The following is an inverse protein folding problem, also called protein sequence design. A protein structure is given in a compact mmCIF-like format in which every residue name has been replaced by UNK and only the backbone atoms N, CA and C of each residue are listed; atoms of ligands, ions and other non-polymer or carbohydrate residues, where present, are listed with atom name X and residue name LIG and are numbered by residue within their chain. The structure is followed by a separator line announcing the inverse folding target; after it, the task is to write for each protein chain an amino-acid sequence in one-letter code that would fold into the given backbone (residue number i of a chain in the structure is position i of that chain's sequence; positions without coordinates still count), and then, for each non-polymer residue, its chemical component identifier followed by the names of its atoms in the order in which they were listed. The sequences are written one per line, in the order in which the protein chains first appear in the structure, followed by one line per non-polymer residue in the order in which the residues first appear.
data_IF_272884239127
#
_entry.id   IF_272884239127
#
_cell.length_a   1.000
_cell.length_b   1.000
_cell.length_c   1.000
_cell.angle_alpha   90.00
_cell.angle_beta   90.00
_cell.angle_gamma   90.00
#
_symmetry.space_group_name_H-M   'P 1'
#
loop_
_entity.id
_entity.type
_entity.pdbx_description
1 polymer ?
#
# COMPACT_ATOMS: atom_id res chain seq x y z
N UNK A 1 -10.16 2.49 45.03
CA UNK A 1 -9.89 2.96 44.27
C UNK A 1 -8.95 2.42 42.56
N UNK A 2 -9.27 1.41 42.05
CA UNK A 2 -8.83 0.90 40.64
C UNK A 2 -8.49 2.23 40.02
N UNK A 3 -7.06 2.24 39.83
CA UNK A 3 -6.66 3.53 38.69
C UNK A 3 -6.52 2.50 37.55
N UNK A 4 -7.52 2.62 36.87
CA UNK A 4 -7.32 2.06 35.31
C UNK A 4 -6.25 2.48 34.50
N UNK A 5 -4.97 1.80 34.82
CA UNK A 5 -4.35 2.50 33.92
C UNK A 5 -4.94 2.03 32.14
N UNK A 6 -4.99 3.22 31.29
CA UNK A 6 -5.42 3.23 30.15
C UNK A 6 -4.12 2.65 29.08
N UNK A 7 -4.15 1.35 28.78
CA UNK A 7 -3.26 0.92 28.07
C UNK A 7 -3.39 1.26 26.65
N UNK A 8 -2.85 2.08 25.95
CA UNK A 8 -2.66 2.86 24.64
C UNK A 8 -1.86 1.66 24.06
N UNK A 9 -2.81 0.74 23.43
CA UNK A 9 -2.18 -0.01 22.65
C UNK A 9 -1.85 0.43 21.08
N UNK A 10 -0.41 0.62 21.40
CA UNK A 10 0.22 0.98 20.29
C UNK A 10 0.35 -0.28 19.10
N UNK A 11 -0.81 -0.91 18.57
CA UNK A 11 -0.72 -2.48 18.13
C UNK A 11 -0.36 -1.06 16.31
N UNK A 12 0.77 -1.14 16.04
CA UNK A 12 1.72 -1.23 14.82
C UNK A 12 0.80 -2.95 14.12
N UNK A 13 -0.65 -2.73 13.33
CA UNK A 13 -0.80 -3.93 13.21
C UNK A 13 -0.03 -4.70 11.84
N UNK A 14 0.92 -3.66 11.25
CA UNK A 14 1.73 -4.05 10.12
C UNK A 14 2.72 -4.55 9.97
N UNK A 15 3.38 -5.91 9.66
CA UNK A 15 4.59 -6.41 9.79
C UNK A 15 5.77 -5.50 9.62
N UNK A 16 6.84 -5.84 10.07
CA UNK A 16 8.24 -4.64 9.92
C UNK A 16 8.19 -5.28 7.56
N UNK A 17 9.27 -4.23 7.69
CA UNK A 17 9.42 -4.54 6.13
C UNK A 17 10.66 -5.82 6.00
N UNK A 18 10.47 -6.65 5.28
CA UNK A 18 11.38 -7.66 4.79
C UNK A 18 12.37 -7.41 3.81
N UNK A 19 13.78 -8.16 3.95
CA UNK A 19 15.00 -7.39 2.55
C UNK A 19 14.39 -8.39 1.46
N UNK A 20 12.61 -8.61 1.37
CA UNK A 20 12.84 -9.68 0.27
C UNK A 20 11.67 -8.93 -0.62
N UNK A 21 11.53 -9.13 -2.23
CA UNK A 21 9.86 -8.71 -2.98
C UNK A 21 9.19 -8.77 -1.90
N UNK A 22 8.40 -7.93 -1.50
CA UNK A 22 6.89 -7.35 -1.33
C UNK A 22 6.05 -6.78 -1.76
N UNK A 23 4.73 -7.16 -1.63
CA UNK A 23 3.69 -6.68 -1.82
C UNK A 23 2.94 -5.91 -1.09
N UNK A 24 2.30 -5.00 -0.83
CA UNK A 24 2.27 -4.28 0.46
C UNK A 24 0.38 -4.12 -0.66
N UNK A 25 -0.87 -4.52 0.07
CA UNK A 25 -1.93 -4.04 -0.51
C UNK A 25 -3.16 -4.08 0.65
N UNK A 26 -4.15 -2.78 0.26
CA UNK A 26 -5.30 -2.99 0.70
C UNK A 26 -6.20 -3.38 -0.24
N UNK A 27 -6.83 -4.15 0.29
CA UNK A 27 -8.04 -4.96 -0.58
C UNK A 27 -9.21 -4.33 -0.08
N UNK A 28 -10.41 -4.83 -1.53
CA UNK A 28 -11.59 -4.38 -1.45
C UNK A 28 -12.65 -5.66 -2.16
N UNK A 29 -14.14 -5.86 -1.43
CA UNK A 29 -14.60 -6.40 -2.26
C UNK A 29 -15.17 -6.00 -3.62
N UNK A 30 -15.27 -7.23 -4.46
CA UNK A 30 -15.61 -7.13 -5.66
C UNK A 30 -16.46 -8.34 -6.07
N UNK A 31 -17.63 -8.32 -6.74
CA UNK A 31 -18.66 -9.01 -7.14
C UNK A 31 -18.55 -9.22 -8.45
N UNK A 32 -18.03 -10.32 -9.39
CA UNK A 32 -18.12 -10.57 -10.63
C UNK A 32 -19.75 -10.48 -11.14
N UNK A 33 -20.06 -10.27 -12.18
CA UNK A 33 -20.98 -10.86 -13.19
C UNK A 33 -21.85 -12.12 -12.56
N UNK A 34 -22.90 -12.41 -12.30
CA UNK A 34 -23.30 -13.72 -12.13
C UNK A 34 -22.16 -14.86 -10.94
N UNK A 35 -21.06 -13.65 -10.12
CA UNK A 35 -20.16 -14.78 -10.01
C UNK A 35 -20.45 -14.40 -8.15
N UNK A 36 -19.37 -15.14 -7.56
CA UNK A 36 -19.36 -14.98 -5.67
C UNK A 36 -18.98 -13.54 -5.69
N UNK A 37 -19.18 -12.89 -4.75
CA UNK A 37 -17.83 -11.91 -3.68
C UNK A 37 -16.33 -12.48 -3.66
N UNK A 38 -15.87 -12.07 -4.67
CA UNK A 38 -13.64 -12.14 -4.18
C UNK A 38 -13.22 -10.75 -3.61
N UNK A 39 -12.34 -10.59 -3.18
CA UNK A 39 -11.10 -9.80 -2.81
C UNK A 39 -10.53 -9.20 -3.75
N UNK A 40 -9.91 -8.00 -4.74
CA UNK A 40 -9.27 -7.41 -5.11
C UNK A 40 -8.57 -6.50 -4.74
N UNK A 41 -7.01 -6.42 -5.05
CA UNK A 41 -6.46 -5.36 -4.62
C UNK A 41 -6.80 -3.98 -4.87
N UNK A 42 -7.41 -2.74 -4.02
CA UNK A 42 -7.73 -1.30 -4.26
C UNK A 42 -6.55 -0.49 -4.77
N UNK A 43 -5.48 -1.02 -4.07
CA UNK A 43 -4.18 -0.09 -3.97
C UNK A 43 -3.19 -1.33 -3.84
N UNK A 44 -2.23 -1.11 -4.72
CA UNK A 44 -1.18 -1.90 -4.11
C UNK A 44 0.42 -1.31 -4.24
N UNK A 45 1.45 -0.96 -3.46
CA UNK A 45 2.58 -1.09 -3.76
C UNK A 45 3.93 -2.32 -3.64
N UNK A 46 4.44 -2.25 -4.78
CA UNK A 46 5.56 -3.77 -4.64
C UNK A 46 6.60 -3.14 -4.69
N UNK A 47 7.30 -3.52 -3.66
CA UNK A 47 8.80 -3.35 -3.15
C UNK A 47 9.55 -4.42 -3.83
N UNK A 48 10.91 -4.40 -4.89
CA UNK A 48 11.92 -4.97 -5.38
C UNK A 48 13.05 -4.35 -5.15
N UNK A 49 14.03 -5.84 -4.92
CA UNK A 49 15.22 -5.62 -5.28
C UNK A 49 15.61 -5.36 -6.24
N UNK A 50 16.63 -4.54 -7.11
CA UNK A 50 17.17 -4.56 -7.86
C UNK A 50 18.85 -4.21 -8.35
N UNK A 51 19.61 -4.58 -8.52
CA UNK A 51 21.13 -4.11 -8.63
C UNK A 51 21.54 -3.31 -7.46
N UNK A 52 21.07 -4.00 -6.16
CA UNK A 52 22.19 -3.22 -4.83
C UNK A 52 20.78 -2.18 -5.00
N UNK A 53 19.94 -1.76 -5.46
CA UNK A 53 18.80 -0.79 -4.94
C UNK A 53 17.34 -1.41 -4.80
N UNK A 54 16.33 -0.36 -4.09
CA UNK A 54 15.33 -0.87 -4.51
C UNK A 54 14.32 0.11 -5.70
N UNK A 55 13.09 -0.74 -6.26
CA UNK A 55 12.10 -0.26 -7.11
C UNK A 55 10.81 -0.31 -6.39
N UNK A 56 9.96 0.29 -7.05
CA UNK A 56 8.61 0.34 -6.59
C UNK A 56 7.86 0.61 -7.35
N UNK A 57 6.60 -0.06 -7.85
CA UNK A 57 5.37 0.27 -8.15
C UNK A 57 4.10 0.30 -7.66
N UNK A 58 3.49 1.74 -8.04
CA UNK A 58 1.86 1.79 -7.34
C UNK A 58 0.99 1.16 -8.04
N UNK A 59 -0.26 0.97 -7.79
CA UNK A 59 -1.24 -0.01 -8.50
C UNK A 59 -2.65 0.87 -7.98
N UNK A 60 -3.38 1.08 -8.95
CA UNK A 60 -4.51 1.27 -8.48
C UNK A 60 -6.00 0.47 -9.52
N UNK A 61 -7.11 -0.28 -8.46
CA UNK A 61 -8.36 -0.88 -8.78
C UNK A 61 -9.09 -0.07 -8.07
N UNK A 62 -10.01 0.82 -8.62
CA UNK A 62 -11.43 1.44 -7.97
C UNK A 62 -12.50 1.01 -8.16
N UNK A 63 -13.10 0.43 -7.89
CA UNK A 63 -14.72 0.30 -8.16
C UNK A 63 -15.64 1.08 -9.15
N UNK A 64 -14.92 2.52 -9.57
CA UNK A 64 -15.40 3.16 -10.26
C UNK A 64 -15.04 2.91 -11.71
N UNK A 65 -14.55 1.81 -12.05
CA UNK A 65 -13.48 1.69 -13.49
C UNK A 65 -11.99 2.17 -13.23
N UNK A 66 -11.78 3.17 -13.03
CA UNK A 66 -10.19 3.49 -12.92
C UNK A 66 -9.32 2.52 -12.24
N UNK A 67 -8.40 1.95 -12.99
CA UNK A 67 -7.40 1.42 -12.96
C UNK A 67 -5.88 1.39 -14.00
N UNK A 68 -5.03 0.97 -12.44
CA UNK A 68 -3.26 1.13 -13.48
C UNK A 68 -2.93 0.14 -12.68
N UNK A 69 -2.10 -1.15 -13.47
CA UNK A 69 -1.82 -1.98 -12.62
C UNK A 69 -0.28 -1.91 -13.98
N UNK A 70 1.02 -2.69 -12.62
CA UNK A 70 2.16 -2.95 -13.19
C UNK A 70 2.82 -3.71 -11.96
N UNK A 71 3.78 -4.10 -12.74
CA UNK A 71 4.93 -4.56 -10.79
C UNK A 71 6.17 -3.80 -11.32
N UNK A 72 6.96 -3.46 -10.04
CA UNK A 72 8.19 -3.23 -10.28
C UNK A 72 9.34 -3.57 -10.98
N UNK A 73 9.50 -2.83 -11.90
CA UNK A 73 10.40 -3.34 -13.07
C UNK A 73 11.20 -2.05 -13.38
N UNK A 74 12.91 -2.86 -13.59
CA UNK A 74 13.53 -1.46 -14.13
C UNK A 74 13.27 -0.75 -15.56
N UNK A 75 12.79 -0.54 -16.02
CA UNK A 75 12.45 -0.09 -17.22
C UNK A 75 11.15 1.11 -17.16
N UNK A 76 10.94 0.93 -15.74
CA UNK A 76 10.12 1.85 -15.20
C UNK A 76 10.73 3.56 -14.75
N UNK A 77 12.10 3.14 -14.41
CA UNK A 77 13.11 4.16 -13.66
C UNK A 77 12.82 4.58 -12.28
N UNK A 78 12.44 4.00 -11.14
CA UNK A 78 11.79 3.86 -9.91
C UNK A 78 12.61 3.01 -9.30
N UNK A 79 14.05 3.99 -8.55
CA UNK A 79 14.73 3.82 -7.89
C UNK A 79 15.11 4.45 -7.17
N UNK A 80 15.30 3.70 -5.67
CA UNK A 80 15.58 4.16 -4.45
C UNK A 80 16.75 3.38 -3.93
N UNK A 81 17.40 4.24 -2.64
CA UNK A 81 18.81 3.27 -1.70
C UNK A 81 18.08 2.46 -0.85
N UNK A 82 17.15 2.49 -0.60
CA UNK A 82 16.63 1.88 -0.05
C UNK A 82 15.03 1.20 0.29
N UNK A 83 14.55 0.20 1.00
CA UNK A 83 13.41 -0.32 0.85
C UNK A 83 12.08 1.05 1.52
N UNK A 84 12.54 1.88 3.19
CA UNK A 84 11.86 2.37 3.37
C UNK A 84 11.52 3.55 2.19
N UNK A 85 12.83 4.08 1.60
CA UNK A 85 12.67 5.21 0.71
C UNK A 85 11.67 4.67 -0.78
N UNK A 86 11.85 3.24 -0.77
CA UNK A 86 10.96 2.91 -2.31
C UNK A 86 9.49 2.98 -1.61
N UNK A 87 9.37 2.66 -0.52
CA UNK A 87 8.13 2.39 0.05
C UNK A 87 7.33 4.29 0.13
N UNK A 88 8.12 5.13 0.17
CA UNK A 88 7.69 6.48 0.68
C UNK A 88 7.65 6.88 -0.48
N UNK A 89 8.63 6.78 -1.74
CA UNK A 89 8.42 7.22 -2.88
C UNK A 89 6.92 5.90 -3.64
N UNK A 90 6.64 5.28 -3.40
CA UNK A 90 5.48 4.24 -3.55
C UNK A 90 4.12 5.02 -3.02
N UNK A 91 4.15 5.74 -1.95
CA UNK A 91 2.97 6.23 -1.05
C UNK A 91 2.47 7.35 -1.85
N UNK A 92 3.65 8.30 -2.13
CA UNK A 92 3.16 10.06 -2.65
C UNK A 92 3.08 9.39 -4.27
N UNK A 93 3.37 8.24 -5.16
CA UNK A 93 2.56 8.10 -6.39
C UNK A 93 1.25 7.76 -5.87
N UNK A 94 0.78 6.88 -4.86
CA UNK A 94 -0.55 6.78 -4.23
C UNK A 94 -1.25 8.06 -4.25
N UNK A 95 -0.76 8.75 -3.06
CA UNK A 95 -1.65 10.49 -3.55
C UNK A 95 -1.11 11.03 -4.42
N UNK A 96 -0.78 11.08 -5.23
CA UNK A 96 -0.23 11.63 -6.75
C UNK A 96 -2.07 11.30 -7.35
N UNK A 97 -2.16 9.71 -7.59
CA UNK A 97 -3.68 9.00 -8.05
C UNK A 97 -4.50 8.95 -6.97
N UNK A 98 -4.67 8.51 -6.20
CA UNK A 98 -5.92 8.42 -5.44
C UNK A 98 -7.24 9.50 -5.55
N UNK A 99 -7.24 10.17 -6.46
CA UNK A 99 -7.78 11.02 -6.62
C UNK A 99 -8.97 10.50 -7.08
N UNK A 100 -8.49 9.41 -8.72
CA UNK A 100 -9.08 8.85 -9.41
C UNK A 100 -10.15 7.80 -8.94
N UNK A 101 -9.96 7.32 -7.24
CA UNK A 101 -10.74 6.48 -6.50
C UNK A 101 -12.48 7.35 -6.03
N UNK A 102 -13.54 6.50 -5.69
CA UNK A 102 -14.40 7.00 -4.99
C UNK A 102 -13.89 7.50 -3.44
N UNK A 103 -14.91 8.34 -3.75
CA UNK A 103 -14.98 9.06 -1.75
C UNK A 103 -14.22 8.34 -0.93
N UNK A 104 -15.24 7.44 -0.37
CA UNK A 104 -15.03 6.06 0.53
C UNK A 104 -13.67 5.08 0.29
N UNK A 105 -12.87 4.51 -1.26
CA UNK A 105 -12.01 4.20 -1.04
C UNK A 105 -10.78 5.49 -1.03
N UNK A 106 -11.11 6.80 -0.87
CA UNK A 106 -9.94 7.52 -0.88
C UNK A 106 -9.77 7.44 0.72
N UNK A 107 -10.89 8.01 1.66
CA UNK A 107 -10.97 7.85 3.12
C UNK A 107 -10.17 6.25 3.28
N UNK A 108 -10.05 4.99 2.94
CA UNK A 108 -9.48 3.82 3.07
C UNK A 108 -7.79 3.97 2.66
N UNK A 109 -7.29 4.46 1.62
CA UNK A 109 -6.31 4.28 0.73
C UNK A 109 -5.63 5.17 1.78
N UNK A 110 -5.95 6.56 2.14
CA UNK A 110 -5.23 7.58 3.48
C UNK A 110 -4.89 7.10 4.70
N UNK A 111 -5.91 5.85 5.15
CA UNK A 111 -5.65 5.42 6.36
C UNK A 111 -4.41 4.57 6.13
N UNK A 112 -4.83 3.43 4.92
CA UNK A 112 -3.95 2.22 4.83
C UNK A 112 -2.45 2.99 4.76
N UNK A 113 -2.20 3.88 3.82
CA UNK A 113 -1.07 4.74 3.41
C UNK A 113 -0.43 4.97 5.14
N UNK A 114 -0.98 5.42 5.68
CA UNK A 114 -0.58 5.95 7.33
C UNK A 114 -0.22 4.92 7.93
N UNK A 115 -1.17 3.35 8.16
CA UNK A 115 -0.20 2.90 8.49
C UNK A 115 0.99 2.13 8.37
N UNK A 116 1.34 2.39 6.36
CA UNK A 116 2.60 1.98 5.98
C UNK A 116 3.37 2.64 6.30
N UNK A 117 3.63 4.24 6.27
CA UNK A 117 4.57 4.41 6.26
C UNK A 117 5.27 4.93 7.93
N UNK A 118 4.52 4.01 8.73
CA UNK A 118 4.54 4.19 10.13
C UNK A 118 5.35 3.14 10.78
N UNK A 119 5.47 1.51 9.47
CA UNK A 119 6.45 0.57 9.23
C UNK A 119 8.03 0.95 9.32
N UNK A 120 7.95 2.23 9.27
CA UNK A 120 9.59 2.57 8.24
C UNK A 120 10.27 3.23 8.90
N UNK A 121 10.24 3.85 10.03
CA UNK A 121 10.28 4.39 11.15
C UNK A 121 11.16 3.46 12.65
N UNK A 122 11.34 1.88 12.33
CA UNK A 122 12.05 1.18 13.17
C UNK A 122 13.29 1.02 12.94
#
# INVERSE_FOLDING_TARGET
MISHEIQFSLFFTAPPLTNCTETLELMRPHKWAGGAVCELPLVSIELAPHAGKWMWYSSLNSRNGSAQTAKALPKWGKFAETKHEALLRGVDDVLSFQWRATADERCRIAAWLGEQVSRGCE
#
